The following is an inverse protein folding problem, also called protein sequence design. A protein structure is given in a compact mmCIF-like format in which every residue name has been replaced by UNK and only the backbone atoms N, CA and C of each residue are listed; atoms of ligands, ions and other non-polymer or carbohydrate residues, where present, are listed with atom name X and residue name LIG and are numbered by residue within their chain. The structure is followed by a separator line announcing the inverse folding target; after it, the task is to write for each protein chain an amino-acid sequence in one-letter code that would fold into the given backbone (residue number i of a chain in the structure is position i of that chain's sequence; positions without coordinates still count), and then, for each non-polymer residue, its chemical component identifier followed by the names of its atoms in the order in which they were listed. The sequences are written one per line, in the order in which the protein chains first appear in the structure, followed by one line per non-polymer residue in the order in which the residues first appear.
data_IF_771280489561
#
_entry.id   IF_771280489561
#
_cell.length_a   1.000
_cell.length_b   1.000
_cell.length_c   1.000
_cell.angle_alpha   90.00
_cell.angle_beta   90.00
_cell.angle_gamma   90.00
#
_symmetry.space_group_name_H-M   'P 1'
#
loop_
_entity.id
_entity.type
_entity.pdbx_description
1 polymer ?
#
# COMPACT_ATOMS: atom_id res chain seq x y z
N UNK A 1 -13.21 12.47 10.61
CA UNK A 1 -12.84 12.33 9.04
C UNK A 1 -13.42 13.10 8.01
N UNK A 2 -13.38 14.13 7.55
CA UNK A 2 -14.37 14.42 6.09
C UNK A 2 -13.65 13.63 5.09
N UNK A 3 -14.61 13.26 3.89
CA UNK A 3 -14.19 12.43 2.99
C UNK A 3 -13.48 13.53 1.45
N UNK A 4 -13.26 13.16 0.63
CA UNK A 4 -12.31 14.69 0.01
C UNK A 4 -13.64 14.87 0.07
N UNK A 5 -13.14 17.01 -0.43
CA UNK A 5 -14.21 17.59 -1.06
C UNK A 5 -14.31 17.62 -2.12
N UNK A 6 -15.70 18.17 -2.55
CA UNK A 6 -16.37 18.08 -4.08
C UNK A 6 -15.69 18.39 -4.60
N UNK A 7 -14.63 19.54 -4.63
CA UNK A 7 -13.61 20.37 -5.58
C UNK A 7 -12.04 20.09 -4.90
N UNK A 8 -11.94 19.00 -4.42
CA UNK A 8 -10.77 18.19 -4.50
C UNK A 8 -10.17 17.15 -5.53
N UNK A 9 -9.09 17.11 -6.37
CA UNK A 9 -8.76 16.32 -7.15
C UNK A 9 -7.88 15.88 -6.89
N UNK A 10 -7.53 14.43 -7.16
CA UNK A 10 -6.63 13.64 -6.73
C UNK A 10 -5.71 12.95 -8.02
N UNK A 11 -4.40 12.37 -8.27
CA UNK A 11 -3.36 12.37 -9.09
C UNK A 11 -4.17 10.71 -9.70
N UNK A 12 -4.50 10.08 -8.97
CA UNK A 12 -4.32 8.60 -9.14
C UNK A 12 -6.00 8.63 -8.12
N UNK A 13 -6.79 7.17 -8.40
CA UNK A 13 -8.09 6.45 -7.74
C UNK A 13 -7.69 5.09 -7.69
N UNK A 14 -7.38 5.01 -6.62
CA UNK A 14 -7.20 3.32 -6.79
C UNK A 14 -8.84 2.48 -5.76
N UNK A 15 -8.88 1.53 -6.43
CA UNK A 15 -10.24 0.65 -5.92
C UNK A 15 -9.79 -0.30 -5.63
N UNK A 16 -10.41 -1.12 -4.12
CA UNK A 16 -10.17 -2.10 -3.43
C UNK A 16 -11.11 -2.94 -3.12
N UNK A 17 -10.99 -4.15 -4.01
CA UNK A 17 -11.98 -5.12 -3.19
C UNK A 17 -11.47 -5.95 -2.16
N UNK A 18 -12.19 -5.74 -0.59
CA UNK A 18 -11.52 -6.26 0.29
C UNK A 18 -11.68 -7.46 0.53
N UNK A 19 -10.51 -8.47 0.31
CA UNK A 19 -10.59 -9.80 0.84
C UNK A 19 -10.48 -10.02 2.43
N UNK A 20 -11.66 -10.34 3.31
CA UNK A 20 -11.48 -10.25 4.52
C UNK A 20 -11.44 -12.17 5.08
N UNK A 21 -10.62 -11.80 6.30
CA UNK A 21 -10.52 -13.47 6.88
C UNK A 21 -10.73 -13.23 8.48
N UNK A 22 -11.09 -14.40 8.67
CA UNK A 22 -11.02 -14.28 10.48
C UNK A 22 -9.57 -13.31 11.26
N UNK A 23 -9.94 -12.70 12.03
CA UNK A 23 -8.35 -12.86 13.13
C UNK A 23 -8.27 -13.76 13.42
N UNK A 24 -7.09 -14.41 13.98
CA UNK A 24 -6.57 -15.57 15.08
C UNK A 24 -7.25 -15.94 16.04
N UNK A 25 -7.92 -14.55 16.94
CA UNK A 25 -8.91 -14.85 17.70
C UNK A 25 -9.66 -15.34 16.97
N UNK A 26 -10.37 -15.73 16.24
CA UNK A 26 -11.43 -16.14 15.41
C UNK A 26 -12.71 -15.10 15.27
N UNK A 27 -12.56 -14.09 15.37
CA UNK A 27 -13.59 -12.45 15.03
C UNK A 27 -13.19 -12.14 13.34
N UNK A 28 -14.38 -12.51 13.08
CA UNK A 28 -14.48 -11.72 11.74
C UNK A 28 -13.93 -10.72 11.46
N UNK A 29 -13.00 -10.12 10.49
CA UNK A 29 -12.29 -8.69 10.13
C UNK A 29 -14.08 -7.98 9.46
N UNK A 30 -13.77 -6.88 9.33
CA UNK A 30 -14.56 -5.76 8.65
C UNK A 30 -14.52 -4.63 8.56
N UNK A 31 -15.12 -3.82 7.58
CA UNK A 31 -14.63 -2.47 7.61
C UNK A 31 -14.13 -1.44 8.83
N UNK A 32 -15.02 -1.88 9.78
CA UNK A 32 -14.27 -1.09 11.15
C UNK A 32 -12.77 -1.75 11.51
N UNK A 33 -12.47 -2.12 11.05
CA UNK A 33 -10.79 -2.56 11.26
C UNK A 33 -9.95 -1.78 10.09
N UNK A 34 -10.75 -1.33 9.04
CA UNK A 34 -10.23 -0.77 8.28
C UNK A 34 -10.09 1.11 8.46
N UNK A 35 -11.30 1.00 8.97
CA UNK A 35 -11.71 2.72 8.75
C UNK A 35 -11.03 3.21 10.55
N UNK A 36 -11.20 2.61 11.58
CA UNK A 36 -10.39 2.56 12.92
C UNK A 36 -8.85 3.14 12.82
N UNK A 37 -7.84 2.75 11.98
CA UNK A 37 -6.27 2.59 12.11
C UNK A 37 -6.45 3.76 10.81
N UNK A 38 -7.18 4.47 10.16
CA UNK A 38 -6.72 5.49 9.33
C UNK A 38 -7.66 6.55 10.59
N UNK A 39 -8.40 6.70 10.97
CA UNK A 39 -8.85 7.43 12.53
C UNK A 39 -7.62 7.81 12.82
N UNK A 40 -6.91 6.85 13.43
CA UNK A 40 -5.88 6.47 14.46
C UNK A 40 -4.81 7.13 14.26
N UNK A 41 -4.82 7.01 12.57
CA UNK A 41 -3.59 7.50 11.85
C UNK A 41 -3.39 9.24 11.75
N UNK A 42 -5.00 9.81 11.57
CA UNK A 42 -5.12 11.05 11.86
C UNK A 42 -5.28 11.87 12.97
N UNK A 43 -5.64 11.32 13.70
CA UNK A 43 -5.76 11.70 14.93
C UNK A 43 -4.49 11.75 16.20
N UNK A 44 -3.51 10.93 15.76
CA UNK A 44 -2.10 10.38 16.83
C UNK A 44 -0.82 11.63 15.82
N UNK A 45 -1.13 11.57 14.45
CA UNK A 45 0.02 12.67 13.76
C UNK A 45 -0.27 14.39 13.99
N UNK A 46 -1.97 14.69 14.58
CA UNK A 46 -1.94 15.83 14.01
C UNK A 46 -2.18 16.89 15.33
N UNK A 47 -1.19 17.27 15.84
CA UNK A 47 -1.06 18.47 16.98
C UNK A 47 -2.25 19.38 16.80
N UNK A 48 -3.35 19.25 18.05
CA UNK A 48 -4.41 20.46 18.01
C UNK A 48 -3.99 21.45 18.85
N UNK A 49 -3.19 21.33 20.08
CA UNK A 49 -2.75 22.37 20.95
C UNK A 49 -1.09 21.79 21.40
N UNK A 50 -1.23 22.69 22.28
CA UNK A 50 0.04 22.19 23.66
C UNK A 50 -0.54 20.82 24.79
N UNK A 51 -1.49 20.95 24.80
CA UNK A 51 -2.31 19.77 25.59
C UNK A 51 -2.88 18.79 24.97
N UNK A 52 -2.44 18.20 24.00
CA UNK A 52 -3.34 17.10 22.85
C UNK A 52 -2.77 16.19 23.46
N UNK A 53 -3.35 14.99 24.05
CA UNK A 53 -2.88 13.68 24.29
C UNK A 53 -2.59 12.63 23.47
N UNK A 54 -3.56 13.12 22.44
CA UNK A 54 -3.64 11.62 21.57
C UNK A 54 -3.02 12.38 20.03
N UNK A 55 -1.20 12.89 20.44
CA UNK A 55 -0.61 13.59 19.87
C UNK A 55 1.37 12.84 19.92
N UNK A 56 1.28 11.98 18.96
CA UNK A 56 2.78 11.65 19.37
C UNK A 56 3.88 11.55 18.46
N UNK A 57 5.20 13.13 18.73
CA UNK A 57 5.44 13.38 17.41
C UNK A 57 6.57 12.49 16.44
N UNK A 58 7.14 10.74 17.09
CA UNK A 58 7.62 10.17 16.52
C UNK A 58 6.62 9.57 15.54
N UNK A 59 5.21 9.32 16.00
CA UNK A 59 4.07 8.46 15.18
C UNK A 59 4.01 9.27 13.88
N UNK A 60 3.81 11.36 13.86
CA UNK A 60 3.85 12.05 13.12
C UNK A 60 4.77 12.10 12.02
N UNK A 61 5.81 12.29 12.42
CA UNK A 61 6.96 12.17 11.23
C UNK A 61 6.56 10.87 10.52
N UNK A 62 6.67 9.53 10.68
CA UNK A 62 6.09 8.39 10.14
C UNK A 62 5.53 8.41 9.31
N UNK A 63 4.09 8.97 9.89
CA UNK A 63 3.07 9.17 9.37
C UNK A 63 2.84 10.15 7.92
N UNK A 64 3.99 11.42 8.11
CA UNK A 64 3.63 12.24 7.32
C UNK A 64 4.14 12.18 5.39
N UNK A 65 4.26 10.89 5.37
CA UNK A 65 4.34 11.04 3.55
C UNK A 65 2.88 10.59 3.36
N UNK A 66 2.42 9.54 3.87
CA UNK A 66 1.61 9.02 3.94
C UNK A 66 0.33 9.90 3.95
N UNK A 67 0.03 10.65 4.44
CA UNK A 67 -0.71 11.71 4.58
C UNK A 67 -0.52 13.07 3.74
N UNK A 68 0.58 13.40 3.51
CA UNK A 68 0.59 14.23 2.61
C UNK A 68 0.22 13.89 0.94
N UNK A 69 0.34 12.54 0.83
CA UNK A 69 -0.12 12.02 -0.14
C UNK A 69 -1.61 11.13 -0.47
N UNK A 70 -2.30 11.10 0.64
CA UNK A 70 -3.49 10.24 0.88
C UNK A 70 -4.66 11.90 1.05
N UNK A 71 -5.52 11.80 -0.33
CA UNK A 71 -6.34 13.01 -0.57
C UNK A 71 -7.60 12.55 0.02
N UNK A 72 -7.69 11.22 0.95
CA UNK A 72 -9.04 10.52 1.33
C UNK A 72 -9.26 9.15 0.80
N UNK A 73 -10.01 8.39 1.50
CA UNK A 73 -10.24 7.25 1.62
C UNK A 73 -12.23 7.51 1.57
N UNK A 74 -12.77 6.53 1.00
CA UNK A 74 -14.32 6.46 1.04
C UNK A 74 -14.63 4.73 0.94
N UNK A 75 -15.30 4.54 1.45
CA UNK A 75 -16.09 3.40 2.00
C UNK A 75 -17.49 3.03 0.75
N UNK A 76 -17.56 2.34 -0.20
CA UNK A 76 -18.75 2.47 -0.77
C UNK A 76 -19.77 1.15 0.03
N UNK A 77 -19.17 0.52 -0.14
CA UNK A 77 -20.25 -0.78 1.52
C UNK A 77 -18.86 -0.99 2.27
N UNK A 78 -19.61 -2.53 2.45
CA UNK A 78 -18.29 -3.48 3.03
C UNK A 78 -16.85 -3.53 2.71
N UNK A 79 -16.85 -3.92 1.95
CA UNK A 79 -15.95 -4.45 1.36
C UNK A 79 -15.29 -3.40 0.17
N UNK A 80 -15.96 -3.05 -0.66
CA UNK A 80 -15.51 -1.66 -1.72
C UNK A 80 -14.88 -0.73 -1.01
N UNK A 81 -13.40 -0.42 -1.05
CA UNK A 81 -13.16 1.05 -0.59
C UNK A 81 -12.26 1.66 -1.98
N UNK A 82 -12.20 2.92 -1.84
CA UNK A 82 -11.75 3.70 -3.29
C UNK A 82 -11.08 4.88 -2.08
N UNK A 83 -9.50 4.70 -2.56
CA UNK A 83 -8.35 5.33 -2.12
C UNK A 83 -8.41 6.73 -2.89
N UNK A 84 -8.17 7.97 -2.69
CA UNK A 84 -7.82 9.41 -3.66
C UNK A 84 -6.20 9.26 -3.15
N UNK A 85 -5.25 9.38 -4.11
CA UNK A 85 -3.64 9.61 -4.05
C UNK A 85 -3.21 10.53 -4.65
N UNK A 86 -2.46 11.68 -4.16
CA UNK A 86 -1.57 12.03 -5.17
C UNK A 86 0.00 11.60 -5.53
N UNK A 87 -0.17 10.23 -6.04
CA UNK A 87 1.05 9.53 -5.91
C UNK A 87 0.78 9.33 -7.63
N UNK A 88 2.04 9.36 -8.23
CA UNK A 88 1.95 8.40 -9.27
C UNK A 88 3.20 7.42 -9.45
N UNK A 89 3.46 6.36 -9.82
CA UNK A 89 4.28 5.36 -9.88
C UNK A 89 3.85 4.62 -11.76
N UNK A 90 4.90 4.34 -12.60
CA UNK A 90 4.85 3.65 -13.50
C UNK A 90 4.62 2.43 -13.30
N UNK A 91 4.51 1.45 -12.68
CA UNK A 91 3.61 0.27 -11.70
C UNK A 91 2.76 0.82 -11.26
N UNK A 92 0.96 0.49 -11.75
CA UNK A 92 0.24 0.01 -11.08
C UNK A 92 -0.07 -0.65 -9.69
N UNK A 93 1.06 -1.25 -9.44
CA UNK A 93 0.85 -2.14 -8.19
C UNK A 93 1.31 -1.39 -7.13
N UNK A 94 2.58 -0.39 -7.36
CA UNK A 94 3.38 0.30 -6.21
C UNK A 94 2.26 1.34 -5.72
N UNK A 95 1.53 2.15 -7.33
CA UNK A 95 0.33 2.92 -6.33
C UNK A 95 -0.45 2.14 -5.73
N UNK A 96 -0.95 1.17 -5.93
CA UNK A 96 -1.93 -0.07 -5.00
C UNK A 96 -1.57 -0.47 -3.78
N UNK A 97 -0.59 -0.81 -3.59
CA UNK A 97 0.70 -0.42 -2.24
C UNK A 97 0.41 0.37 -1.95
N UNK A 98 0.76 2.22 -2.04
CA UNK A 98 1.12 3.22 -1.25
C UNK A 98 -0.21 3.72 -1.14
N UNK A 99 -1.65 3.33 -1.39
CA UNK A 99 -2.53 4.11 -1.71
C UNK A 99 -3.53 2.92 -0.28
N UNK A 100 -2.99 2.20 -0.46
CA UNK A 100 -3.30 0.71 0.25
C UNK A 100 -4.05 1.14 2.32
N UNK A 101 -5.06 0.64 2.62
CA UNK A 101 -6.11 1.00 3.69
C UNK A 101 -5.25 -0.64 4.54
N UNK A 102 -4.64 -0.93 5.65
CA UNK A 102 -4.19 -2.19 6.04
C UNK A 102 -4.67 -2.37 7.33
N UNK A 103 -5.46 -3.53 7.90
CA UNK A 103 -5.09 -4.08 9.73
C UNK A 103 -4.17 -4.68 9.51
N UNK A 104 -3.68 -4.32 10.53
CA UNK A 104 -2.39 -5.19 11.17
C UNK A 104 -2.69 -6.18 12.56
N UNK A 105 -3.93 -5.09 12.73
CA UNK A 105 -4.07 -5.52 14.60
C UNK A 105 -6.22 -5.13 14.53
N UNK A 106 -6.78 -5.96 15.83
CA UNK A 106 -8.43 -5.78 15.64
C UNK A 106 -8.55 -4.55 16.01
N UNK A 107 -9.38 -3.92 15.55
CA UNK A 107 -9.79 -2.32 16.44
C UNK A 107 -10.14 -2.44 17.72
N UNK A 108 -10.41 -3.12 18.49
CA UNK A 108 -10.75 -3.30 20.10
C UNK A 108 -9.32 -3.12 20.76
N UNK A 109 -8.46 -3.81 20.25
CA UNK A 109 -6.74 -3.75 20.79
C UNK A 109 -6.19 -2.52 20.60
N UNK A 110 -6.21 -1.59 19.55
CA UNK A 110 -5.81 -0.71 18.90
C UNK A 110 -6.86 0.70 19.87
N UNK A 111 -8.04 0.41 20.15
CA UNK A 111 -8.89 1.10 21.00
C UNK A 111 -8.38 1.03 22.22
N UNK A 112 -8.21 -0.28 23.03
CA UNK A 112 -7.77 -0.52 24.32
C UNK A 112 -5.84 -0.22 24.47
N UNK A 113 -5.36 0.13 23.39
CA UNK A 113 -4.24 0.54 23.66
C UNK A 113 -3.98 2.26 23.57
N UNK A 114 -4.90 2.57 23.00
CA UNK A 114 -5.23 4.22 22.86
C UNK A 114 -5.94 4.68 23.83
N UNK A 115 -6.44 3.91 24.57
CA UNK A 115 -7.17 4.59 25.82
C UNK A 115 -6.13 4.35 27.45
N UNK A 116 -5.02 3.50 27.42
CA UNK A 116 -3.68 3.53 28.28
C UNK A 116 -3.07 4.61 27.79
N UNK A 117 -2.55 4.70 26.55
CA UNK A 117 -1.41 6.13 26.19
C UNK A 117 -2.59 7.08 26.67
N UNK A 118 -3.49 7.57 26.33
CA UNK A 118 -4.22 8.94 26.86
C UNK A 118 -4.01 8.66 28.59
N UNK A 119 -4.07 7.69 28.84
CA UNK A 119 -4.72 7.77 30.83
C UNK A 119 -3.15 7.67 30.77
N UNK A 120 -1.80 8.09 30.24
CA UNK A 120 -0.62 8.04 30.52
C UNK A 120 0.21 6.85 31.27
N UNK A 121 -0.63 5.35 30.86
CA UNK A 121 -0.09 4.44 31.68
C UNK A 121 0.96 3.86 30.82
N UNK A 122 0.98 4.49 29.37
CA UNK A 122 1.91 3.78 28.37
C UNK A 122 2.07 4.95 27.33
N UNK A 123 3.82 4.64 26.92
CA UNK A 123 3.52 5.55 25.42
C UNK A 123 3.25 4.85 24.28
N UNK A 124 3.13 5.53 23.19
CA UNK A 124 3.07 4.91 21.91
C UNK A 124 4.39 4.62 21.79
N UNK A 125 5.36 6.02 21.28
CA UNK A 125 6.25 5.71 20.80
C UNK A 125 7.73 5.65 21.92
N UNK A 126 8.77 5.17 21.21
CA UNK A 126 10.12 5.19 22.43
C UNK A 126 10.49 6.67 22.78
N UNK A 127 10.31 7.12 22.19
CA UNK A 127 10.29 9.20 21.81
C UNK A 127 10.11 9.83 23.25
N UNK A 128 8.30 9.41 23.18
CA UNK A 128 7.53 9.60 24.20
C UNK A 128 7.67 9.12 25.46
N UNK A 129 8.04 7.61 25.55
CA UNK A 129 8.47 6.64 26.41
C UNK A 129 9.41 7.57 27.26
N UNK A 130 10.46 7.87 26.84
CA UNK A 130 11.82 8.69 27.32
C UNK A 130 11.37 9.99 27.97
N UNK A 131 10.72 10.63 26.94
CA UNK A 131 10.02 12.33 27.69
C UNK A 131 9.14 11.85 28.59
N UNK A 132 8.22 11.43 28.79
CA UNK A 132 7.11 10.78 30.17
C UNK A 132 7.73 10.07 31.30
N UNK A 133 9.05 9.31 31.23
CA UNK A 133 9.55 8.41 32.02
C UNK A 133 8.18 7.51 32.26
N UNK A 134 8.06 6.52 30.90
CA UNK A 134 6.53 5.92 31.35
C UNK A 134 7.60 4.46 30.37
N UNK A 135 6.84 3.36 30.46
CA UNK A 135 7.08 2.40 29.78
C UNK A 135 6.83 2.31 28.04
N UNK A 136 7.07 2.14 26.69
CA UNK A 136 7.21 2.25 25.80
C UNK A 136 6.28 0.55 25.11
N UNK A 137 4.98 1.04 25.18
CA UNK A 137 3.61 -0.10 24.88
C UNK A 137 4.26 -1.29 24.12
N UNK A 138 4.28 -2.94 24.47
CA UNK A 138 4.86 -3.75 23.71
C UNK A 138 3.83 -5.13 23.74
N UNK A 139 2.79 -5.42 22.20
CA UNK A 139 2.06 -6.65 22.20
C UNK A 139 2.69 -7.77 22.56
N UNK A 140 3.87 -7.70 22.87
CA UNK A 140 4.72 -9.31 23.08
C UNK A 140 4.85 -9.61 24.55
N UNK A 141 4.78 -8.17 25.88
CA UNK A 141 4.71 -8.32 26.53
C UNK A 141 4.36 -8.56 27.55
N UNK A 142 3.93 -9.91 28.54
CA UNK A 142 3.28 -10.34 29.28
C UNK A 142 2.05 -9.20 29.93
N UNK A 143 3.14 -8.38 31.21
CA UNK A 143 2.38 -6.91 32.05
C UNK A 143 1.68 -6.28 30.59
N UNK A 144 2.08 -6.29 29.86
CA UNK A 144 1.57 -4.87 28.77
C UNK A 144 0.04 -5.43 28.25
N UNK A 145 0.30 -6.86 27.66
CA UNK A 145 -0.28 -7.71 27.24
C UNK A 145 -1.94 -7.51 28.63
N UNK A 146 -1.56 -7.99 29.90
CA UNK A 146 -2.12 -8.29 31.03
C UNK A 146 -3.42 -6.30 31.16
N UNK A 147 -2.36 -5.54 30.92
CA UNK A 147 -2.74 -4.09 31.17
C UNK A 147 -3.49 -3.95 29.93
N UNK A 148 -3.69 -4.20 29.01
CA UNK A 148 -4.30 -4.43 27.83
C UNK A 148 -6.11 -4.90 27.98
N UNK A 149 -5.69 -6.34 28.44
CA UNK A 149 -6.57 -7.08 28.68
C UNK A 149 -7.41 -6.22 29.99
N UNK A 150 -7.14 -5.99 31.01
CA UNK A 150 -7.54 -5.00 32.03
C UNK A 150 -8.56 -3.96 31.71
N UNK A 151 -8.11 -3.72 30.39
CA UNK A 151 -9.10 -2.16 29.92
C UNK A 151 -9.87 -2.58 28.96
N UNK A 152 -9.92 -3.96 28.16
CA UNK A 152 -10.95 -4.49 27.28
C UNK A 152 -11.71 -4.61 28.18
N UNK A 153 -11.83 -5.62 29.64
CA UNK A 153 -12.59 -5.60 30.16
C UNK A 153 -13.72 -4.26 30.75
N UNK A 154 -12.52 -3.18 31.23
CA UNK A 154 -13.62 -2.09 31.28
C UNK A 154 -13.99 -1.47 30.22
N UNK A 155 -13.51 -1.51 29.24
CA UNK A 155 -14.28 -0.98 28.19
C UNK A 155 -15.87 -1.73 27.57
N UNK A 156 -15.21 -3.13 28.31
CA UNK A 156 -16.95 -4.21 28.11
C UNK A 156 -17.78 -3.50 28.78
N UNK A 157 -17.27 -3.53 30.08
CA UNK A 157 -18.46 -2.78 31.50
C UNK A 157 -18.99 -1.29 31.39
N UNK A 158 -18.03 -0.56 30.70
CA UNK A 158 -18.82 0.54 29.86
C UNK A 158 -19.55 0.70 29.02
N UNK A 159 -19.85 -0.61 28.33
CA UNK A 159 -20.20 -1.19 27.19
C UNK A 159 -19.73 0.14 25.95
N UNK A 160 -18.48 0.90 25.99
CA UNK A 160 -18.09 1.43 25.24
C UNK A 160 -17.99 0.98 23.91
N UNK A 161 -18.08 1.86 22.64
CA UNK A 161 -17.95 1.97 21.33
C UNK A 161 -17.07 2.72 20.93
N UNK A 162 -15.52 2.81 20.16
CA UNK A 162 -14.89 4.15 19.76
C UNK A 162 -15.88 5.57 19.09
N UNK A 163 -16.10 6.27 19.65
CA UNK A 163 -16.61 7.27 18.38
C UNK A 163 -16.14 7.83 17.13
N UNK A 164 -15.01 6.83 16.41
CA UNK A 164 -14.89 6.98 15.28
C UNK A 164 -15.94 6.08 14.71
N UNK A 165 -16.49 4.61 15.44
CA UNK A 165 -17.28 3.56 15.04
C UNK A 165 -18.37 3.70 15.67
N UNK A 166 -19.03 4.57 16.16
CA UNK A 166 -20.39 4.39 16.66
C UNK A 166 -21.30 4.41 15.60
N UNK A 167 -21.40 4.78 14.03
CA UNK A 167 -22.03 4.51 12.92
C UNK A 167 -22.41 3.07 12.50
N UNK A 168 -21.20 2.20 12.78
CA UNK A 168 -20.78 0.89 12.25
C UNK A 168 -20.72 0.09 13.23
N UNK A 169 -20.35 -0.20 14.15
CA UNK A 169 -19.76 -1.17 15.27
C UNK A 169 -21.32 -0.84 16.17
N UNK A 170 -22.36 -1.97 16.41
CA UNK A 170 -23.04 -1.86 17.71
C UNK A 170 -22.53 -2.72 18.70
N UNK A 171 -23.13 -1.85 20.46
CA UNK A 171 -22.36 -2.39 21.61
C UNK A 171 -22.15 -3.78 21.41
N UNK A 172 -23.29 -4.31 21.05
CA UNK A 172 -23.36 -6.13 21.25
C UNK A 172 -22.15 -6.79 20.24
N UNK A 173 -21.68 -5.98 19.46
CA UNK A 173 -20.89 -6.64 18.67
C UNK A 173 -19.61 -6.42 19.46
N UNK A 174 -19.26 -5.05 19.84
CA UNK A 174 -18.36 -4.68 20.88
C UNK A 174 -17.87 -5.72 21.89
N UNK A 175 -18.73 -5.95 22.37
CA UNK A 175 -19.07 -7.03 23.79
C UNK A 175 -18.23 -8.08 22.97
N UNK A 176 -18.85 -8.54 21.77
CA UNK A 176 -17.96 -9.61 21.83
C UNK A 176 -16.91 -9.68 20.87
N UNK A 177 -16.29 -8.66 20.56
CA UNK A 177 -15.11 -8.85 20.58
C UNK A 177 -13.68 -8.14 20.97
N UNK A 178 -14.33 -7.91 22.59
CA UNK A 178 -14.20 -7.35 23.92
C UNK A 178 -13.12 -8.70 24.09
N UNK A 179 -14.62 -9.77 24.13
CA UNK A 179 -14.95 -10.92 25.04
C UNK A 179 -13.50 -11.85 24.18
N UNK A 180 -13.49 -12.50 23.13
CA UNK A 180 -12.71 -13.22 21.98
C UNK A 180 -11.22 -11.82 22.32
N UNK A 181 -10.46 -11.23 22.18
CA UNK A 181 -9.20 -10.59 22.46
C UNK A 181 -9.39 -10.88 24.12
N UNK A 182 -9.70 -10.68 24.87
CA UNK A 182 -10.02 -11.06 26.27
C UNK A 182 -9.30 -11.90 26.67
N UNK A 183 -9.86 -13.48 25.50
CA UNK A 183 -9.61 -14.64 25.92
C UNK A 183 -8.52 -15.15 24.86
N UNK A 184 -8.49 -14.00 23.81
CA UNK A 184 -6.82 -14.69 23.20
C UNK A 184 -5.85 -14.16 24.01
N UNK A 185 -5.97 -13.61 24.85
CA UNK A 185 -4.55 -12.75 25.93
C UNK A 185 -4.66 -13.33 26.87
N UNK A 186 -5.22 -13.92 27.37
CA UNK A 186 -5.42 -15.01 28.46
C UNK A 186 -4.82 -16.67 28.48
N UNK A 187 -5.09 -16.83 27.42
CA UNK A 187 -4.64 -18.08 27.06
C UNK A 187 -3.30 -18.03 26.94
N UNK A 188 -2.77 -17.01 25.59
CA UNK A 188 -1.11 -16.79 24.70
C UNK A 188 -0.38 -15.89 25.42
N UNK A 189 -1.17 -14.99 26.96
CA UNK A 189 0.35 -14.00 27.42
C UNK A 189 0.32 -12.68 26.20
N UNK A 190 0.15 -12.73 25.29
CA UNK A 190 0.54 -11.37 24.44
C UNK A 190 -0.74 -11.12 23.67
N UNK A 191 -0.70 -10.05 23.63
CA UNK A 191 -1.91 -9.55 22.66
C UNK A 191 -1.61 -9.36 20.99
N UNK A 192 -0.69 -9.79 20.76
CA UNK A 192 -0.88 -9.70 19.04
C UNK A 192 -1.61 -11.03 18.57
N UNK A 193 -2.53 -10.12 17.93
CA UNK A 193 -3.52 -10.90 16.94
C UNK A 193 -3.19 -10.58 15.44
N UNK A 194 -3.11 -11.36 14.90
CA UNK A 194 -3.17 -11.44 13.29
C UNK A 194 -3.76 -11.94 12.48
N UNK A 195 -3.97 -11.64 11.52
CA UNK A 195 -4.73 -12.01 10.44
C UNK A 195 -4.17 -12.85 9.25
N UNK A 196 -2.67 -13.11 9.05
CA UNK A 196 -1.43 -13.33 8.13
C UNK A 196 -1.52 -14.87 8.99
N UNK A 197 -0.63 -16.14 7.74
CA UNK A 197 -1.01 -17.34 8.35
C UNK A 197 -0.24 -17.85 8.80
N UNK A 198 0.58 -17.32 9.80
CA UNK A 198 0.96 -17.68 11.31
C UNK A 198 0.37 -17.05 12.17
N UNK A 199 0.67 -17.48 13.56
CA UNK A 199 0.59 -17.05 14.74
C UNK A 199 1.82 -17.11 16.03
N UNK A 200 1.33 -16.54 16.59
CA UNK A 200 2.69 -17.09 18.13
C UNK A 200 2.18 -18.34 18.63
N UNK A 201 2.87 -19.38 18.47
CA UNK A 201 2.56 -20.22 19.84
C UNK A 201 3.42 -20.31 20.99
N UNK A 202 4.62 -19.41 21.28
CA UNK A 202 5.46 -19.54 22.12
C UNK A 202 6.21 -18.34 21.92
N UNK A 203 6.39 -17.47 22.89
CA UNK A 203 7.32 -16.81 22.73
C UNK A 203 8.33 -16.54 24.72
N UNK A 204 9.78 -16.83 24.38
CA UNK A 204 10.72 -17.17 25.41
C UNK A 204 11.55 -16.06 25.54
N UNK A 205 11.69 -14.42 25.99
CA UNK A 205 12.35 -13.54 25.99
C UNK A 205 13.71 -13.60 26.53
N UNK A 206 14.04 -14.61 27.59
CA UNK A 206 14.96 -15.08 28.23
C UNK A 206 15.93 -15.67 27.43
N UNK A 207 15.37 -16.98 26.40
CA UNK A 207 16.23 -17.78 25.28
C UNK A 207 16.28 -17.42 24.23
N UNK A 208 15.52 -15.71 24.01
CA UNK A 208 15.46 -15.18 22.46
C UNK A 208 14.91 -16.16 21.74
N UNK A 209 13.62 -16.71 21.80
CA UNK A 209 13.29 -18.18 20.83
C UNK A 209 12.06 -17.50 20.92
N UNK A 210 11.71 -17.39 19.35
CA UNK A 210 10.12 -17.32 19.27
C UNK A 210 9.81 -18.59 18.00
N UNK A 211 8.62 -18.97 18.85
CA UNK A 211 7.75 -20.44 18.08
C UNK A 211 6.54 -19.89 17.08
N UNK A 212 6.72 -20.23 16.02
CA UNK A 212 5.22 -19.72 15.32
C UNK A 212 5.04 -21.02 14.90
N UNK A 213 3.17 -21.21 14.74
CA UNK A 213 2.78 -22.59 14.16
C UNK A 213 1.83 -21.77 13.31
N UNK A 214 1.19 -22.65 12.08
CA UNK A 214 0.73 -22.16 11.38
C UNK A 214 -0.67 -22.11 11.06
N UNK A 215 -1.31 -20.85 11.03
CA UNK A 215 -2.83 -20.49 11.17
C UNK A 215 -3.56 -21.01 10.46
N UNK A 216 -4.90 -22.13 10.28
CA UNK A 216 -4.93 -22.76 9.20
C UNK A 216 -6.85 -22.20 9.48
N UNK A 217 -7.44 -20.80 9.20
CA UNK A 217 -8.50 -21.15 9.45
C UNK A 217 -8.78 -21.09 7.44
N UNK A 218 -10.46 -21.62 7.42
CA UNK A 218 -11.02 -21.56 6.40
C UNK A 218 -11.35 -20.40 5.54
N UNK A 219 -11.13 -19.14 6.71
CA UNK A 219 -11.95 -17.63 6.15
C UNK A 219 -9.87 -17.30 5.54
N UNK A 220 -9.56 -17.48 5.05
CA UNK A 220 -7.79 -17.12 4.88
C UNK A 220 -7.74 -17.49 3.43
N UNK A 221 -8.01 -16.17 2.51
CA UNK A 221 -8.26 -16.10 0.94
C UNK A 221 -7.03 -16.62 0.18
N UNK A 222 -5.81 -17.19 0.54
CA UNK A 222 -4.86 -17.83 -0.28
C UNK A 222 -4.61 -19.23 0.53
N UNK A 223 -5.06 -20.24 -0.92
CA UNK A 223 -4.50 -21.63 -0.56
C UNK A 223 -3.08 -22.03 -0.69
N UNK A 224 -2.74 -22.97 -0.11
CA UNK A 224 -1.53 -23.62 -0.12
C UNK A 224 -0.94 -23.42 -1.30
N UNK A 225 0.21 -23.10 -0.86
CA UNK A 225 1.14 -22.31 -2.90
C UNK A 225 0.84 -21.27 -3.54
N UNK A 226 -0.68 -20.87 -3.37
CA UNK A 226 -0.47 -19.60 -3.46
C UNK A 226 0.49 -18.72 -4.33
N UNK A 227 1.96 -18.60 -3.23
CA UNK A 227 2.33 -17.58 -3.15
C UNK A 227 3.90 -18.25 -3.82
N UNK A 228 4.03 -19.79 -3.95
CA UNK A 228 4.99 -20.32 -4.49
C UNK A 228 5.23 -19.81 -6.27
N UNK A 229 4.25 -19.11 -7.31
CA UNK A 229 4.87 -18.61 -8.13
C UNK A 229 6.06 -17.64 -8.25
N UNK A 230 6.35 -17.02 -6.89
CA UNK A 230 7.65 -15.61 -6.04
C UNK A 230 8.48 -16.64 -5.57
N UNK A 231 8.68 -18.06 -5.44
CA UNK A 231 9.70 -18.56 -5.04
C UNK A 231 10.99 -18.28 -5.13
N UNK A 232 10.68 -18.40 -7.09
CA UNK A 232 12.20 -18.31 -8.01
C UNK A 232 11.80 -16.62 -8.73
N UNK A 233 12.61 -16.05 -8.75
CA UNK A 233 12.48 -14.76 -9.27
C UNK A 233 12.94 -14.53 -11.27
N UNK A 234 11.67 -14.34 -11.96
CA UNK A 234 11.70 -14.61 -12.79
C UNK A 234 11.35 -13.54 -13.30
N UNK A 235 13.17 -12.58 -14.01
CA UNK A 235 13.16 -10.99 -14.16
C UNK A 235 12.70 -11.11 -15.45
N UNK A 236 11.99 -10.01 -15.62
CA UNK A 236 11.74 -9.83 -17.31
C UNK A 236 13.66 -8.91 -17.65
N UNK A 237 13.54 -8.82 -19.07
CA UNK A 237 14.86 -8.14 -19.71
C UNK A 237 15.14 -8.15 -20.76
N UNK A 238 15.17 -6.57 -21.39
CA UNK A 238 15.24 -6.65 -22.79
C UNK A 238 16.76 -7.20 -23.08
N UNK A 239 16.24 -7.72 -24.44
CA UNK A 239 17.77 -8.46 -25.08
C UNK A 239 17.92 -7.29 -26.09
N UNK A 240 17.13 -7.07 -27.07
CA UNK A 240 17.11 -6.02 -27.93
C UNK A 240 15.99 -4.95 -27.69
N UNK A 241 16.38 -3.70 -28.32
CA UNK A 241 15.35 -2.61 -28.98
C UNK A 241 16.06 -1.88 -29.85
N UNK A 242 15.41 -1.48 -30.56
CA UNK A 242 15.32 -1.27 -32.43
C UNK A 242 14.59 0.21 -32.69
N UNK A 243 14.90 1.27 -32.74
CA UNK A 243 14.30 2.17 -32.86
C UNK A 243 14.94 3.19 -33.74
N UNK A 244 14.35 4.20 -34.84
CA UNK A 244 15.08 5.06 -35.74
C UNK A 244 15.66 6.33 -34.86
N UNK A 245 16.85 6.93 -35.15
CA UNK A 245 18.05 8.26 -33.73
C UNK A 245 17.10 8.91 -34.67
N UNK A 246 16.58 9.23 -35.68
CA UNK A 246 16.38 10.70 -35.87
C UNK A 246 14.75 10.34 -36.32
N UNK A 247 13.81 11.53 -36.13
CA UNK A 247 12.70 10.82 -36.25
C UNK A 247 12.17 12.61 -36.91
N UNK A 248 10.49 12.90 -38.01
CA UNK A 248 10.15 13.78 -38.05
C UNK A 248 9.09 13.94 -37.50
N UNK A 249 8.80 15.25 -36.83
CA UNK A 249 7.94 15.56 -35.97
C UNK A 249 6.61 15.61 -36.57
N UNK A 250 5.60 15.03 -35.96
CA UNK A 250 4.42 15.16 -37.04
C UNK A 250 3.91 13.75 -37.73
N UNK A 251 4.94 12.73 -38.10
CA UNK A 251 5.08 11.54 -38.49
C UNK A 251 4.66 10.31 -37.40
N UNK A 252 4.27 9.19 -37.35
CA UNK A 252 4.19 8.21 -36.68
C UNK A 252 5.58 7.30 -36.34
N UNK A 253 5.62 7.12 -35.47
CA UNK A 253 7.49 6.33 -35.10
C UNK A 253 6.98 4.89 -34.57
N UNK A 254 7.78 3.83 -34.83
CA UNK A 254 7.55 2.61 -33.72
C UNK A 254 9.15 2.25 -33.24
N UNK A 255 8.77 1.78 -32.13
CA UNK A 255 10.03 0.92 -31.42
C UNK A 255 9.90 -0.51 -31.24
N UNK A 256 10.35 -1.40 -31.48
CA UNK A 256 10.56 -2.43 -31.20
C UNK A 256 11.20 -3.38 -31.00
N UNK A 257 11.43 -4.40 -30.28
CA UNK A 257 12.91 -5.35 -29.59
C UNK A 257 11.94 -6.55 -29.10
N UNK A 258 12.96 -6.94 -28.38
CA UNK A 258 12.46 -8.64 -28.20
C UNK A 258 12.90 -9.07 -26.51
N UNK A 259 12.39 -9.48 -25.48
CA UNK A 259 12.07 -9.37 -24.00
C UNK A 259 12.10 -11.06 -23.78
N UNK A 260 13.34 -11.52 -22.34
CA UNK A 260 13.22 -12.22 -22.18
C UNK A 260 12.74 -12.78 -20.78
N UNK A 261 12.15 -13.45 -19.97
CA UNK A 261 11.58 -14.08 -18.54
C UNK A 261 12.14 -14.89 -17.78
N UNK A 262 13.06 -14.83 -16.93
CA UNK A 262 14.12 -16.09 -16.35
C UNK A 262 15.17 -16.45 -17.88
N UNK A 263 15.58 -15.76 -18.32
CA UNK A 263 16.35 -16.01 -19.51
C UNK A 263 15.44 -16.97 -21.05
N UNK A 264 14.14 -17.61 -21.01
CA UNK A 264 13.17 -17.75 -21.75
C UNK A 264 12.46 -16.45 -22.75
N UNK A 265 12.68 -16.56 -23.86
CA UNK A 265 11.54 -15.49 -24.26
C UNK A 265 9.77 -16.26 -24.41
N UNK A 266 10.06 -15.00 -23.16
CA UNK A 266 8.16 -15.08 -23.16
C UNK A 266 7.51 -13.21 -23.27
N UNK A 267 6.33 -13.44 -23.26
CA UNK A 267 5.33 -12.56 -23.30
C UNK A 267 4.72 -11.79 -22.15
N UNK A 268 4.93 -12.78 -20.96
CA UNK A 268 4.12 -12.94 -20.02
C UNK A 268 4.84 -11.91 -18.85
N UNK A 269 4.50 -10.18 -19.69
CA UNK A 269 5.51 -9.12 -18.70
C UNK A 269 4.64 -8.27 -19.10
N UNK A 270 4.45 -7.20 -18.18
CA UNK A 270 3.87 -5.75 -18.48
C UNK A 270 4.91 -4.60 -18.89
N UNK A 271 4.73 -4.36 -20.45
CA UNK A 271 5.86 -3.52 -21.06
C UNK A 271 5.00 -2.45 -21.07
N UNK A 272 5.55 -1.24 -20.58
CA UNK A 272 5.20 0.50 -20.70
C UNK A 272 6.28 1.61 -20.92
N UNK A 273 5.91 2.38 -21.34
CA UNK A 273 6.73 3.61 -22.14
C UNK A 273 6.55 4.99 -21.50
N UNK A 274 7.58 5.84 -21.50
CA UNK A 274 7.73 6.72 -21.34
C UNK A 274 8.20 7.90 -22.09
N UNK A 275 8.02 8.95 -22.80
CA UNK A 275 8.60 10.07 -23.47
C UNK A 275 8.98 11.34 -22.95
N UNK A 276 9.85 12.17 -23.10
CA UNK A 276 10.27 13.16 -22.22
C UNK A 276 11.04 14.26 -23.15
N UNK A 277 10.54 15.45 -23.01
CA UNK A 277 10.80 16.39 -23.88
C UNK A 277 12.88 16.66 -22.90
N UNK A 278 13.49 17.80 -23.91
CA UNK A 278 14.86 18.25 -23.38
C UNK A 278 14.40 18.81 -22.01
N UNK A 279 13.96 19.28 -21.65
CA UNK A 279 13.84 19.76 -20.29
C UNK A 279 12.88 18.93 -19.33
N UNK A 280 13.20 17.34 -19.63
CA UNK A 280 12.12 16.26 -18.71
C UNK A 280 11.06 16.27 -18.76
N UNK A 281 10.03 17.13 -19.26
CA UNK A 281 8.87 16.93 -19.15
C UNK A 281 8.28 15.84 -19.97
N UNK A 282 7.06 15.58 -19.22
CA UNK A 282 6.65 14.28 -19.85
C UNK A 282 5.59 14.60 -20.85
N UNK A 283 6.06 13.93 -22.53
CA UNK A 283 5.41 14.25 -23.16
C UNK A 283 4.10 13.17 -23.74
N UNK A 284 4.02 11.72 -23.57
CA UNK A 284 3.20 10.64 -24.12
C UNK A 284 4.11 9.37 -23.14
N UNK A 285 2.79 8.90 -22.76
CA UNK A 285 3.17 7.68 -21.95
C UNK A 285 2.22 6.72 -22.42
N UNK A 286 2.69 5.29 -22.44
CA UNK A 286 1.61 4.16 -22.94
C UNK A 286 2.22 2.89 -22.71
N UNK A 287 1.14 1.77 -22.85
CA UNK A 287 1.89 0.38 -23.10
C UNK A 287 2.16 -0.30 -24.07
N UNK A 288 2.60 -0.70 -24.46
CA UNK A 288 3.68 -1.25 -25.17
C UNK A 288 2.78 -2.50 -25.50
N UNK A 289 2.99 -3.58 -27.17
CA UNK A 289 2.36 -4.24 -27.50
C UNK A 289 3.11 -5.70 -28.03
N UNK A 290 2.61 -6.74 -27.47
CA UNK A 290 3.64 -7.79 -27.66
C UNK A 290 2.86 -8.57 -28.88
N UNK A 291 3.62 -8.92 -29.70
CA UNK A 291 3.54 -9.33 -31.41
C UNK A 291 2.85 -11.06 -31.46
N UNK A 292 4.09 -11.58 -30.52
CA UNK A 292 3.95 -12.82 -29.75
C UNK A 292 4.43 -13.26 -28.71
N UNK A 293 3.76 -14.83 -28.58
CA UNK A 293 4.57 -15.41 -27.32
C UNK A 293 5.68 -15.52 -26.70
N UNK A 294 6.53 -15.04 -27.92
CA UNK A 294 8.00 -15.38 -28.11
C UNK A 294 9.03 -14.19 -27.71
N UNK A 295 8.01 -13.06 -26.62
CA UNK A 295 8.51 -11.93 -26.13
C UNK A 295 9.01 -11.24 -27.09
N UNK A 296 8.34 -11.18 -28.41
CA UNK A 296 9.02 -9.97 -29.43
C UNK A 296 7.78 -8.50 -28.97
N UNK A 297 8.30 -7.32 -29.30
CA UNK A 297 7.36 -6.43 -28.82
C UNK A 297 7.54 -5.31 -29.98
N UNK A 298 5.98 -4.45 -29.70
CA UNK A 298 5.88 -3.24 -30.79
C UNK A 298 5.20 -1.90 -29.56
N UNK A 299 5.96 -0.97 -30.07
CA UNK A 299 5.63 0.63 -29.42
C UNK A 299 5.05 1.40 -31.09
N UNK A 300 4.03 1.46 -30.59
CA UNK A 300 3.89 2.41 -31.87
C UNK A 300 3.03 3.95 -31.54
N UNK A 301 4.07 4.91 -31.69
CA UNK A 301 4.33 6.42 -30.87
C UNK A 301 3.22 6.81 -32.17
N UNK A 302 2.25 7.77 -32.42
CA UNK A 302 1.48 8.06 -33.30
C UNK A 302 2.06 10.11 -33.48
N UNK A 303 1.54 10.46 -34.95
CA UNK A 303 2.17 11.64 -35.17
C UNK A 303 1.77 13.12 -34.23
N UNK A 304 0.71 12.84 -33.50
CA UNK A 304 0.07 13.85 -32.38
C UNK A 304 1.49 13.59 -30.81
N UNK A 305 1.77 12.66 -30.38
CA UNK A 305 2.57 12.68 -29.68
C UNK A 305 4.24 13.40 -30.26
N UNK A 306 4.36 13.03 -31.70
CA UNK A 306 5.64 13.20 -32.07
C UNK A 306 5.82 14.88 -32.20
N UNK A 307 4.54 15.10 -32.83
CA UNK A 307 4.93 16.79 -32.41
C UNK A 307 4.36 17.48 -31.63
N UNK A 308 4.18 16.77 -30.36
CA UNK A 308 4.42 17.59 -29.58
C UNK A 308 6.32 17.57 -28.37
N UNK A 309 7.04 16.71 -29.27
CA UNK A 309 8.45 16.30 -29.20
C UNK A 309 8.86 18.29 -29.31
N UNK A 310 10.09 17.75 -28.44
CA UNK A 310 10.46 19.41 -28.92
C UNK A 310 11.88 18.72 -30.25
N UNK A 311 12.04 20.15 -30.85
CA UNK A 311 13.45 20.01 -31.75
C UNK A 311 14.24 19.44 -30.90
N UNK A 312 15.32 18.32 -31.34
CA UNK A 312 16.34 17.86 -31.27
C UNK A 312 15.89 17.08 -30.50
N UNK A 313 16.88 16.76 -28.93
CA UNK A 313 16.99 15.76 -27.89
C UNK A 313 15.61 15.28 -27.66
N UNK A 314 15.21 14.29 -27.28
CA UNK A 314 13.76 13.37 -26.74
C UNK A 314 14.56 12.33 -26.13
N UNK A 315 13.64 11.84 -24.96
CA UNK A 315 14.13 10.77 -23.98
C UNK A 315 12.86 9.90 -24.17
N UNK A 316 13.38 8.71 -24.39
CA UNK A 316 12.39 7.77 -24.11
C UNK A 316 12.88 6.69 -22.99
N UNK A 317 12.04 6.19 -22.31
CA UNK A 317 12.43 5.15 -21.00
C UNK A 317 11.49 4.08 -21.35
N UNK A 318 11.53 2.98 -21.67
CA UNK A 318 10.83 1.82 -21.64
C UNK A 318 11.19 0.79 -20.26
N UNK A 319 9.94 0.34 -19.77
CA UNK A 319 9.97 -0.87 -18.45
C UNK A 319 8.88 -2.05 -18.87
N UNK A 320 9.68 -2.99 -18.71
CA UNK A 320 9.64 -4.17 -18.51
C UNK A 320 8.93 -5.12 -17.29
N UNK A 321 8.41 -5.40 -16.68
CA UNK A 321 8.66 -6.36 -15.35
C UNK A 321 7.50 -7.41 -15.74
N UNK A 322 8.05 -8.52 -15.61
CA UNK A 322 7.19 -9.93 -15.43
C UNK A 322 6.18 -9.97 -14.37
N UNK A 323 5.24 -10.88 -14.73
CA UNK A 323 4.08 -11.40 -13.99
C UNK A 323 4.60 -11.78 -12.62
N UNK A 324 5.67 -12.75 -12.69
CA UNK A 324 7.02 -13.25 -11.40
C UNK A 324 7.72 -12.15 -10.82
N UNK A 325 7.81 -11.12 -11.05
CA UNK A 325 8.85 -10.60 -10.25
C UNK A 325 8.32 -9.15 -10.37
N UNK A 326 8.67 -8.36 -8.81
CA UNK A 326 8.47 -7.49 -9.02
C UNK A 326 9.62 -6.04 -9.67
N UNK A 327 10.34 -6.33 -9.42
CA UNK A 327 11.28 -5.81 -10.33
C UNK A 327 11.35 -5.43 -11.39
N UNK A 328 11.63 -4.17 -12.52
CA UNK A 328 11.42 -4.65 -13.46
C UNK A 328 12.82 -4.25 -14.36
N UNK A 329 13.06 -4.10 -15.11
CA UNK A 329 13.97 -3.64 -16.19
C UNK A 329 13.94 -2.60 -17.28
N UNK A 330 14.93 -1.47 -16.98
CA UNK A 330 14.22 0.22 -17.77
C UNK A 330 15.55 0.16 -18.93
N UNK A 331 14.63 0.35 -19.97
CA UNK A 331 15.24 0.67 -21.64
C UNK A 331 15.67 2.47 -21.64
N UNK A 332 17.06 3.35 -21.97
CA UNK A 332 16.71 4.46 -22.34
C UNK A 332 17.75 4.43 -23.27
N UNK A 333 16.19 5.45 -24.02
CA UNK A 333 17.10 6.06 -25.87
C UNK A 333 16.49 7.24 -25.96
N UNK A 334 17.22 7.77 -26.85
CA UNK A 334 17.32 9.41 -27.61
C UNK A 334 16.61 9.10 -28.90
N UNK A 335 15.73 10.13 -28.94
CA UNK A 335 15.19 10.29 -30.47
C UNK A 335 16.19 11.99 -30.73
N UNK A 336 16.24 12.31 -31.95
CA UNK A 336 16.72 13.27 -32.45
C UNK A 336 15.64 13.82 -33.52
N UNK A 337 14.44 14.68 -32.96
CA UNK A 337 13.24 15.40 -33.47
C UNK A 337 14.31 16.06 -34.67
N UNK A 338 13.41 16.28 -35.65
CA UNK A 338 13.86 17.25 -36.73
C UNK A 338 12.04 17.90 -36.95
N UNK A 339 12.19 19.49 -37.49
CA UNK A 339 11.00 19.59 -38.41
C UNK A 339 10.84 18.70 -39.09
N UNK A 340 9.08 18.91 -39.32
CA UNK A 340 8.33 18.34 -41.05
C UNK A 340 8.78 19.19 -41.98
N UNK A 341 9.44 19.32 -42.81
CA UNK A 341 9.35 19.87 -43.87
C UNK A 341 8.62 20.09 -45.14
N UNK A 342 7.36 19.72 -44.71
CA UNK A 342 5.74 19.58 -45.32
C UNK A 342 5.05 20.81 -44.33
N UNK A 343 5.27 20.47 -43.46
CA UNK A 343 4.35 21.56 -42.78
C UNK A 343 5.08 23.40 -42.79
N UNK A 344 6.30 23.30 -43.43
CA UNK A 344 6.77 24.84 -43.65
C UNK A 344 5.80 25.36 -45.15
N UNK A 345 5.55 24.70 -45.75
CA UNK A 345 5.08 24.96 -47.33
C UNK A 345 3.48 25.56 -47.39
N UNK A 346 2.70 25.41 -45.89
CA UNK A 346 1.27 25.44 -45.59
C UNK A 346 0.93 26.69 -44.81
N UNK A 347 2.09 27.38 -44.49
CA UNK A 347 2.22 28.89 -43.42
C UNK A 347 2.79 29.92 -44.40
#
# INVERSE_FOLDING_TARGET
WKGPGKNNSALTVVRYDTLYSNWQNGQPMNKADLIYPLYFQYEWSSKINSSDLTYDPEFAAQAEVALKYLRGTKFLNDSNVISFVDYWHFDNKEIADFASVWATSPWEVNAAIERLVKNGIFAYSRSEATVKNIEWLSLIISSHAQAIRQELEKMKTERFVPPALKDIVTVDEAIKRYDASIKWITEHNHAIIGNGPYEIKNYNPTGSVISLTAFRDSSYPFVKGFWSIYETAKLAKFEKVQYPKIITRGLPVAISGNVTIGGNHDSNATLTYFIFDKNNHLITRGEGKWIDDKGNFMIAINGSSTKAMSIGPNEFKLFVKSNYALRPDIYSGIFISVPNPIAKKLT
#
